data_IF_562791689944
#
_entry.id   IF_562791689944
#
_cell.length_a   1.000
_cell.length_b   1.000
_cell.length_c   1.000
_cell.angle_alpha   90.00
_cell.angle_beta   90.00
_cell.angle_gamma   90.00
#
_symmetry.space_group_name_H-M   'P 1'
#
loop_
_entity.id
_entity.type
_entity.pdbx_description
1 polymer ?
#
# COMPACT_ATOMS: atom_id res chain seq x y z
N UNK A 1 11.48 16.50 8.09
CA UNK A 1 11.30 15.70 6.71
C UNK A 1 10.51 15.83 6.16
N UNK A 2 9.98 15.80 4.94
CA UNK A 2 8.62 16.21 4.31
C UNK A 2 8.34 14.50 3.78
N UNK A 3 6.67 14.36 4.39
CA UNK A 3 6.28 13.59 4.43
C UNK A 3 5.70 12.94 3.09
N UNK A 4 5.81 11.60 2.45
CA UNK A 4 5.89 11.49 0.77
C UNK A 4 4.40 10.96 1.09
N UNK A 5 3.58 10.84 -0.19
CA UNK A 5 2.25 10.18 -0.18
C UNK A 5 2.36 9.52 -1.46
N UNK A 6 1.22 8.15 -1.28
CA UNK A 6 1.20 7.31 -2.63
C UNK A 6 -0.13 7.41 -2.55
N UNK A 7 -0.50 7.67 -4.07
CA UNK A 7 -2.33 7.22 -4.11
C UNK A 7 -2.92 6.18 -4.87
N UNK A 8 -3.77 5.76 -5.14
CA UNK A 8 -4.34 4.79 -5.51
C UNK A 8 -6.19 5.17 -5.78
N UNK A 9 -6.59 4.65 -7.00
CA UNK A 9 -7.59 4.33 -7.43
C UNK A 9 -8.15 3.06 -7.79
N UNK A 10 -9.31 2.59 -6.68
CA UNK A 10 -10.20 1.84 -7.33
C UNK A 10 -11.43 1.76 -7.50
N UNK A 11 -12.00 0.73 -8.49
CA UNK A 11 -13.06 0.93 -8.62
C UNK A 11 -14.09 -0.17 -7.98
N UNK A 12 -13.84 -0.93 -7.10
CA UNK A 12 -13.85 -2.41 -7.20
C UNK A 12 -14.03 -2.36 -5.39
N UNK A 13 -15.56 -2.23 -4.83
CA UNK A 13 -15.51 -2.38 -3.26
C UNK A 13 -15.33 -3.59 -2.87
N UNK A 14 -15.11 -4.72 -3.44
CA UNK A 14 -14.20 -5.84 -3.16
C UNK A 14 -13.36 -5.90 -2.61
N UNK A 15 -12.13 -4.78 -3.04
CA UNK A 15 -11.20 -4.81 -2.57
C UNK A 15 -10.57 -3.51 -1.55
N UNK A 16 -11.87 -2.79 -0.99
CA UNK A 16 -11.40 -2.01 -0.40
C UNK A 16 -10.52 -2.84 1.44
N UNK A 17 -11.37 -3.80 1.89
CA UNK A 17 -10.90 -4.47 3.09
C UNK A 17 -9.06 -4.90 3.22
N UNK A 18 -8.73 -5.49 1.60
CA UNK A 18 -7.14 -5.61 1.27
C UNK A 18 -6.18 -4.61 1.09
N UNK A 19 -6.84 -2.71 0.80
CA UNK A 19 -6.61 -1.44 0.35
C UNK A 19 -6.33 -1.46 2.28
N UNK A 20 -7.14 -1.38 2.88
CA UNK A 20 -7.03 -1.03 3.94
C UNK A 20 -6.36 -1.73 5.31
N UNK A 21 -6.05 -3.18 4.58
CA UNK A 21 -5.20 -4.19 5.58
C UNK A 21 -3.45 -3.65 4.95
N UNK A 22 -3.67 -3.30 3.92
CA UNK A 22 -2.13 -2.69 3.02
C UNK A 22 -2.05 -1.23 3.47
N UNK A 23 -2.60 -0.84 3.97
CA UNK A 23 -2.30 0.50 4.80
C UNK A 23 -2.69 1.79 3.98
N UNK A 24 -3.87 1.34 3.08
CA UNK A 24 -4.42 2.49 2.10
C UNK A 24 -5.38 2.86 3.06
N UNK A 25 -6.00 4.62 2.99
CA UNK A 25 -6.71 5.51 3.77
C UNK A 25 -7.73 5.91 2.67
N UNK A 26 -9.02 5.56 2.38
CA UNK A 26 -10.04 6.02 1.73
C UNK A 26 -10.27 7.53 2.29
N UNK A 27 -10.14 8.50 0.92
CA UNK A 27 -9.91 9.94 1.13
C UNK A 27 -11.54 10.69 0.67
N UNK A 28 -11.47 9.79 -0.41
CA UNK A 28 -13.29 10.21 -1.28
C UNK A 28 -13.46 9.28 -1.83
N UNK A 29 -14.91 9.39 -2.22
CA UNK A 29 -15.63 7.95 -3.39
C UNK A 29 -16.69 9.27 -4.42
N UNK A 30 -16.42 8.77 -5.43
CA UNK A 30 -17.46 9.35 -6.58
C UNK A 30 -17.94 8.77 -7.46
N UNK A 31 -18.54 9.20 -8.39
CA UNK A 31 -19.20 8.58 -9.07
C UNK A 31 -18.85 9.08 -10.55
N UNK A 32 -18.24 8.47 -11.67
CA UNK A 32 -17.41 8.62 -12.57
C UNK A 32 -18.37 7.91 -13.53
N UNK A 33 -18.61 8.07 -14.43
CA UNK A 33 -19.40 7.51 -15.68
C UNK A 33 -20.51 6.17 -14.72
N UNK A 34 -21.49 6.49 -13.71
CA UNK A 34 -21.94 5.61 -13.22
C UNK A 34 -21.28 4.53 -12.67
N UNK A 35 -20.00 4.59 -12.29
CA UNK A 35 -18.94 3.65 -11.33
C UNK A 35 -18.27 4.88 -10.24
N UNK A 36 -18.75 3.88 -9.28
CA UNK A 36 -18.16 4.08 -7.56
C UNK A 36 -16.32 4.15 -8.18
N UNK A 37 -16.39 5.33 -7.83
CA UNK A 37 -14.64 5.47 -7.81
C UNK A 37 -14.05 6.30 -6.32
N UNK A 38 -12.97 4.82 -5.56
CA UNK A 38 -12.68 4.96 -4.87
C UNK A 38 -11.26 5.73 -4.77
N UNK A 39 -11.30 6.73 -4.05
CA UNK A 39 -9.60 7.71 -4.13
C UNK A 39 -8.69 7.31 -2.64
N UNK A 40 -7.88 6.93 -2.97
CA UNK A 40 -6.97 6.44 -1.44
C UNK A 40 -5.42 6.77 -1.57
N UNK A 41 -4.90 7.11 -0.16
CA UNK A 41 -3.60 7.33 -0.20
C UNK A 41 -3.32 6.46 1.28
N UNK A 42 -1.62 6.44 1.05
CA UNK A 42 -1.13 5.88 2.27
C UNK A 42 -0.09 6.89 2.43
N UNK A 43 0.85 6.81 4.00
CA UNK A 43 2.10 7.13 3.68
C UNK A 43 3.01 6.32 3.10
N UNK A 44 4.32 7.03 2.42
CA UNK A 44 5.10 6.24 2.14
C UNK A 44 6.14 6.55 3.13
N UNK A 45 7.07 5.51 3.09
CA UNK A 45 7.65 4.96 4.16
C UNK A 45 9.32 6.05 3.71
N UNK A 46 9.51 6.90 4.64
CA UNK A 46 10.95 7.26 4.77
C UNK A 46 12.07 6.88 3.74
N UNK A 47 13.07 6.71 2.95
CA UNK A 47 14.55 6.46 2.08
C UNK A 47 15.27 5.37 3.24
N UNK A 48 15.27 5.73 4.37
CA UNK A 48 16.13 5.00 5.47
C UNK A 48 15.40 3.66 5.64
N UNK A 49 14.12 4.19 6.04
CA UNK A 49 12.74 2.99 6.17
C UNK A 49 12.34 1.94 5.29
N UNK A 50 12.61 2.66 3.75
CA UNK A 50 12.46 1.71 2.58
C UNK A 50 13.11 0.85 2.31
N UNK A 51 14.89 1.50 2.86
CA UNK A 51 16.11 0.47 2.44
C UNK A 51 15.99 -0.76 4.13
N UNK A 52 15.47 -0.57 5.23
CA UNK A 52 15.32 -1.36 6.45
C UNK A 52 14.32 -2.44 5.73
N UNK A 53 13.11 -2.33 5.23
CA UNK A 53 12.18 -3.25 4.95
C UNK A 53 13.02 -4.16 3.45
N UNK A 54 13.30 -3.57 2.50
CA UNK A 54 13.99 -4.07 1.83
C UNK A 54 14.71 -5.19 2.13
N UNK A 55 16.05 -4.75 3.38
CA UNK A 55 16.47 -5.59 3.72
C UNK A 55 16.06 -6.55 4.66
N UNK A 56 15.43 -6.39 5.35
CA UNK A 56 14.30 -7.39 6.27
C UNK A 56 13.54 -8.69 4.88
N UNK A 57 12.87 -7.79 4.28
CA UNK A 57 12.61 -8.71 3.32
C UNK A 57 13.52 -10.00 2.24
N UNK A 58 14.83 -9.34 2.27
CA UNK A 58 15.59 -10.11 1.80
C UNK A 58 16.21 -11.01 2.61
N UNK A 59 16.88 -10.68 3.79
CA UNK A 59 16.83 -11.47 5.23
C UNK A 59 16.15 -12.87 5.66
N UNK A 60 14.65 -12.31 4.93
CA UNK A 60 13.23 -13.35 5.36
C UNK A 60 13.31 -14.59 4.68
N UNK A 61 13.77 -13.99 3.02
CA UNK A 61 13.65 -15.00 1.99
C UNK A 61 14.78 -15.37 1.92
N UNK A 62 16.07 -15.11 2.20
CA UNK A 62 16.76 -15.78 2.39
C UNK A 62 16.90 -17.26 3.27
N UNK A 63 16.47 -16.85 4.89
CA UNK A 63 15.87 -18.08 5.69
C UNK A 63 14.62 -18.61 5.10
N UNK A 64 14.01 -18.45 4.88
CA UNK A 64 12.97 -19.14 4.35
C UNK A 64 13.69 -20.14 3.23
N UNK A 65 14.25 -20.10 2.58
CA UNK A 65 15.72 -20.84 1.82
C UNK A 65 16.11 -22.27 2.34
N UNK A 66 16.70 -22.07 3.84
CA UNK A 66 17.63 -22.48 4.46
C UNK A 66 16.28 -23.58 5.27
N UNK A 67 15.62 -23.15 5.49
CA UNK A 67 14.34 -24.49 6.05
C UNK A 67 13.80 -25.67 5.00
N UNK A 68 14.19 -25.73 3.81
CA UNK A 68 13.90 -26.49 2.93
C UNK A 68 15.13 -27.62 2.07
#
# INVERSE_FOLDING_TARGET
>A
MKKRWEYCISTSRTELPELGLAGWELVSVAVVDGTETFYMKRECPGLREQITLEQREQVLAEQGREMV
#
